data_IF_194575733756
#
_entry.id   IF_194575733756
#
_cell.length_a   1.000
_cell.length_b   1.000
_cell.length_c   1.000
_cell.angle_alpha   90.00
_cell.angle_beta   90.00
_cell.angle_gamma   90.00
#
_symmetry.space_group_name_H-M   'P 1'
#
loop_
_entity.id
_entity.type
_entity.pdbx_description
1 polymer ?
#
# COMPACT_ATOMS: atom_id res chain seq x y z
N UNK A 1 15.58 0.57 0.29
CA UNK A 1 15.05 1.80 -0.15
C UNK A 1 14.14 1.65 -1.63
N UNK A 2 12.88 0.65 -1.74
CA UNK A 2 12.12 0.48 -2.51
C UNK A 2 11.18 1.55 -3.08
N UNK A 3 11.58 2.13 -4.68
CA UNK A 3 11.15 3.05 -4.43
C UNK A 3 9.97 2.57 -5.84
N UNK A 4 8.79 3.07 -5.67
CA UNK A 4 7.34 2.48 -6.60
C UNK A 4 7.33 3.58 -7.11
N UNK A 5 7.86 3.90 -8.30
CA UNK A 5 7.72 5.04 -9.19
C UNK A 5 6.23 4.62 -10.07
N UNK A 6 5.31 5.07 -10.15
CA UNK A 6 4.53 5.65 -11.10
C UNK A 6 4.18 4.55 -12.53
N UNK A 7 4.02 3.01 -11.86
CA UNK A 7 3.19 2.33 -12.59
C UNK A 7 2.05 1.69 -12.33
N UNK A 8 0.99 2.43 -12.67
CA UNK A 8 -0.33 2.42 -12.49
C UNK A 8 -0.91 1.04 -12.84
N UNK A 9 -1.39 0.31 -12.30
CA UNK A 9 -2.10 -1.20 -12.29
C UNK A 9 -2.12 -2.35 -10.84
N UNK A 10 -1.46 -3.54 -11.32
CA UNK A 10 -1.93 -4.01 -10.14
C UNK A 10 -0.23 -4.67 -9.88
N UNK A 11 0.91 -4.13 -9.14
CA UNK A 11 2.10 -3.97 -8.15
C UNK A 11 2.08 -5.09 -7.68
N UNK A 12 2.97 -6.02 -7.30
CA UNK A 12 3.87 -7.21 -6.69
C UNK A 12 4.80 -6.79 -6.37
N UNK A 13 4.97 -6.45 -4.71
CA UNK A 13 6.37 -6.43 -4.19
C UNK A 13 6.30 -7.85 -3.54
N UNK A 14 7.92 -8.73 -3.50
CA UNK A 14 7.86 -10.12 -3.46
C UNK A 14 8.99 -9.80 -1.97
N UNK A 15 9.44 -9.11 -1.53
CA UNK A 15 10.73 -8.76 -0.79
C UNK A 15 10.32 -7.64 0.30
N UNK A 16 9.14 -7.13 0.55
CA UNK A 16 9.10 -5.86 1.46
C UNK A 16 9.14 -6.60 3.14
N UNK A 17 10.07 -5.49 3.94
CA UNK A 17 10.58 -6.04 4.93
C UNK A 17 10.00 -4.87 6.41
N UNK A 18 9.93 -5.25 7.81
CA UNK A 18 9.28 -4.55 8.32
C UNK A 18 10.36 -2.94 8.55
N UNK A 19 11.83 -2.99 7.80
CA UNK A 19 12.46 -1.79 7.61
C UNK A 19 12.04 -0.83 6.61
N UNK A 20 11.32 -1.05 5.97
CA UNK A 20 10.56 -0.72 4.41
C UNK A 20 9.85 0.19 5.34
N UNK A 21 9.56 1.69 4.27
CA UNK A 21 8.66 2.09 3.98
C UNK A 21 7.98 2.35 2.45
N UNK A 22 6.04 2.40 2.74
CA UNK A 22 5.48 2.70 1.31
C UNK A 22 5.72 4.10 1.28
N UNK A 23 5.19 4.50 -0.18
CA UNK A 23 5.01 5.86 -0.15
C UNK A 23 4.00 5.86 -1.34
N UNK A 24 2.62 6.42 -1.27
CA UNK A 24 1.49 6.82 -1.76
C UNK A 24 0.68 7.82 -2.48
N UNK A 25 0.64 8.43 -3.21
CA UNK A 25 0.50 9.19 -4.09
C UNK A 25 -1.27 9.66 -3.85
N UNK A 26 -1.45 10.75 -2.77
CA UNK A 26 -3.11 10.64 -2.37
C UNK A 26 -4.25 11.05 -3.68
N UNK A 27 -3.44 11.31 -5.14
CA UNK A 27 -4.70 11.61 -6.06
C UNK A 27 -4.95 9.77 -6.06
N UNK A 28 -5.07 8.39 -5.78
CA UNK A 28 -5.49 7.21 -5.60
C UNK A 28 -6.90 6.96 -4.98
N UNK A 29 -7.44 8.38 -4.45
CA UNK A 29 -8.94 7.76 -4.18
C UNK A 29 -9.20 9.60 -3.74
N UNK A 30 -10.46 9.66 -3.31
CA UNK A 30 -11.39 10.67 -3.02
C UNK A 30 -11.00 11.14 -1.70
N UNK A 31 -10.39 12.51 -1.52
CA UNK A 31 -10.44 13.33 0.19
C UNK A 31 -8.91 12.82 0.59
N UNK A 32 -9.40 13.80 1.25
CA UNK A 32 -7.72 13.59 2.67
C UNK A 32 -7.91 12.27 3.37
N UNK A 33 -7.52 11.91 3.59
CA UNK A 33 -6.88 10.25 4.49
C UNK A 33 -5.69 10.55 4.58
N UNK A 34 -6.14 10.16 5.97
CA UNK A 34 -4.34 9.58 7.30
C UNK A 34 -4.19 8.43 6.69
N UNK A 35 -2.43 8.15 7.09
CA UNK A 35 -2.12 6.61 6.55
C UNK A 35 -2.85 5.39 7.16
N UNK A 36 -3.61 5.97 8.69
CA UNK A 36 -4.09 4.78 9.29
C UNK A 36 -6.13 4.58 8.82
N UNK A 37 -6.16 5.58 8.03
CA UNK A 37 -7.61 5.34 7.25
C UNK A 37 -7.38 4.92 5.96
N UNK A 38 -6.16 4.93 5.34
CA UNK A 38 -5.95 4.18 3.82
C UNK A 38 -5.87 2.85 4.19
N UNK A 39 -4.77 2.73 5.05
CA UNK A 39 -5.26 1.10 5.52
C UNK A 39 -6.28 0.52 5.58
N UNK A 40 -6.96 1.30 7.06
CA UNK A 40 -8.45 0.51 6.89
C UNK A 40 -9.10 0.50 6.22
N UNK A 41 -8.98 1.30 4.84
CA UNK A 41 -9.93 1.42 3.64
C UNK A 41 -9.72 0.36 2.60
N UNK A 42 -8.19 0.28 2.43
CA UNK A 42 -8.05 -0.24 1.01
C UNK A 42 -7.04 -1.19 1.24
N UNK A 43 -6.78 -1.91 2.83
CA UNK A 43 -5.96 -3.01 2.94
C UNK A 43 -6.51 -3.96 3.30
N UNK A 44 -6.43 -5.25 3.28
CA UNK A 44 -6.86 -6.54 3.36
C UNK A 44 -5.64 -7.76 3.50
N UNK A 45 -6.09 -8.43 4.01
CA UNK A 45 -4.46 -9.85 4.17
C UNK A 45 -5.55 -10.89 3.44
N UNK A 46 -4.72 -11.52 2.74
CA UNK A 46 -5.12 -12.54 1.83
C UNK A 46 -4.27 -13.29 1.86
N UNK A 47 -4.28 -14.26 1.81
CA UNK A 47 -3.28 -15.85 1.44
C UNK A 47 -2.29 -15.76 2.21
N UNK A 48 -1.94 -14.69 2.89
CA UNK A 48 -0.63 -14.25 3.54
C UNK A 48 0.27 -13.13 3.29
N UNK A 49 -0.61 -12.50 2.62
CA UNK A 49 -0.07 -11.08 1.62
C UNK A 49 -1.10 -10.30 1.72
N UNK A 50 -0.68 -8.73 2.20
CA UNK A 50 -0.95 -7.51 2.58
C UNK A 50 -1.63 -7.27 1.01
N UNK A 51 -2.63 -6.43 0.24
CA UNK A 51 -3.38 -6.34 -0.66
C UNK A 51 -3.82 -4.90 -0.35
N UNK A 52 -3.68 -3.65 -1.31
CA UNK A 52 -4.41 -2.59 -1.21
C UNK A 52 -4.69 -2.30 -2.26
N UNK A 53 -6.44 -1.99 -2.50
CA UNK A 53 -6.83 -1.70 -3.66
C UNK A 53 -7.49 -0.26 -3.23
N UNK A 54 -7.33 0.00 -4.44
CA UNK A 54 -7.48 1.74 -4.42
C UNK A 54 -8.62 2.00 -5.34
N UNK A 55 -9.41 3.66 -5.30
CA UNK A 55 -10.54 3.87 -5.65
C UNK A 55 -10.56 3.78 -7.11
N UNK A 56 -9.22 4.33 -8.22
CA UNK A 56 -8.94 3.77 -9.60
C UNK A 56 -8.71 2.35 -9.93
N UNK A 57 -9.11 1.76 -9.02
CA UNK A 57 -9.12 0.26 -9.48
C UNK A 57 -7.64 -0.69 -9.30
N UNK A 58 -6.29 0.07 -9.21
CA UNK A 58 -5.36 -0.45 -9.31
C UNK A 58 -4.59 -0.77 -7.63
N UNK A 59 -4.10 -2.28 -7.51
CA UNK A 59 -3.35 -2.71 -6.74
C UNK A 59 -2.33 -2.67 -6.38
N UNK A 60 -2.24 -2.35 -4.85
CA UNK A 60 -0.58 -3.23 -4.11
C UNK A 60 -0.37 -4.77 -3.48
N UNK A 61 0.24 -5.44 -3.90
CA UNK A 61 0.54 -6.84 -3.00
C UNK A 61 1.94 -7.08 -2.64
N UNK A 62 1.82 -6.72 -1.18
CA UNK A 62 3.09 -7.26 -0.55
C UNK A 62 3.18 -8.80 0.12
N UNK A 63 3.85 -9.42 -1.01
CA UNK A 63 3.99 -11.28 -0.86
C UNK A 63 4.64 -11.10 0.26
N UNK A 64 3.77 -12.22 1.03
CA UNK A 64 4.46 -12.93 2.66
C UNK A 64 4.82 -11.18 3.67
N UNK A 65 3.97 -10.47 3.18
CA UNK A 65 3.47 -9.52 4.35
C UNK A 65 2.29 -9.20 4.81
N UNK A 66 2.39 -9.41 6.39
CA UNK A 66 0.62 -9.00 6.67
C UNK A 66 0.76 -8.00 7.83
N UNK A 67 2.04 -7.19 8.37
CA UNK A 67 2.21 -6.55 9.32
C UNK A 67 2.25 -5.05 9.05
N UNK A 68 1.58 -4.69 7.90
CA UNK A 68 1.80 -2.96 7.27
C UNK A 68 0.88 -3.00 8.56
N UNK A 69 1.52 -1.70 8.76
CA UNK A 69 1.06 -0.34 9.80
C UNK A 69 1.34 0.82 9.42
N UNK A 70 0.56 2.16 9.69
CA UNK A 70 0.30 3.69 9.26
C UNK A 70 1.80 3.81 9.48
N UNK A 71 2.85 3.62 10.45
CA UNK A 71 3.78 4.39 10.41
C UNK A 71 5.04 4.05 8.97
N UNK A 72 4.59 2.83 8.00
CA UNK A 72 5.10 2.60 7.66
C UNK A 72 4.36 3.01 5.94
N UNK A 73 3.28 3.84 6.23
CA UNK A 73 3.06 4.62 5.28
C UNK A 73 3.57 5.83 5.14
N UNK A 74 3.67 6.58 4.12
CA UNK A 74 4.20 8.04 3.80
C UNK A 74 3.32 8.30 2.38
N UNK A 75 2.16 9.42 3.00
CA UNK A 75 1.50 10.00 1.83
C UNK A 75 2.33 11.14 1.56
N UNK A 76 1.89 11.81 0.01
CA UNK A 76 2.16 12.59 -0.51
C UNK A 76 1.40 13.38 -1.73
#
# INVERSE_FOLDING_TARGET
MLKIEQHGGDDVVTDFTATDFLRLDHTKWDGDLTAAQVLAQFAKVVGGNTVLTFDDGESLTLTGFTALVAADLHLF
#
